data_IF_754294963645
#
_entry.id   IF_754294963645
#
_cell.length_a   1.000
_cell.length_b   1.000
_cell.length_c   1.000
_cell.angle_alpha   90.00
_cell.angle_beta   90.00
_cell.angle_gamma   90.00
#
_symmetry.space_group_name_H-M   'P 1'
#
loop_
_entity.id
_entity.type
_entity.pdbx_description
1 polymer ?
#
# COMPACT_ATOMS: atom_id res chain seq x y z
N UNK A 1 -14.50 -18.93 9.74
CA UNK A 1 -14.44 -18.04 10.55
C UNK A 1 -12.97 -17.04 10.17
N UNK A 2 -12.71 -15.87 9.95
CA UNK A 2 -11.58 -15.69 9.94
C UNK A 2 -11.30 -14.84 10.94
N UNK A 3 -9.65 -14.99 10.66
CA UNK A 3 -8.56 -14.68 12.30
C UNK A 3 -8.78 -13.11 12.28
N UNK A 4 -8.81 -13.32 14.19
CA UNK A 4 -9.25 -11.82 14.28
C UNK A 4 -8.03 -10.45 13.36
N UNK A 5 -6.98 -11.23 13.43
CA UNK A 5 -5.87 -10.15 12.62
C UNK A 5 -6.23 -9.56 11.17
N UNK A 6 -6.91 -10.62 10.12
CA UNK A 6 -7.45 -10.44 9.08
C UNK A 6 -8.72 -10.00 9.26
N UNK A 7 -9.21 -9.82 10.34
CA UNK A 7 -10.67 -8.66 10.57
C UNK A 7 -10.21 -7.05 10.69
N UNK A 8 -9.04 -7.00 11.21
CA UNK A 8 -8.56 -5.77 11.31
C UNK A 8 -7.59 -5.16 10.52
N UNK A 9 -7.14 -6.17 9.93
CA UNK A 9 -6.48 -5.59 8.35
C UNK A 9 -7.36 -5.20 7.40
N UNK A 10 -8.76 -6.13 6.82
CA UNK A 10 -9.58 -5.53 6.39
C UNK A 10 -10.32 -4.40 6.51
N UNK A 11 -10.54 -4.03 7.70
CA UNK A 11 -11.16 -2.41 8.51
C UNK A 11 -9.94 -1.67 7.72
N UNK A 12 -8.97 -1.64 8.13
CA UNK A 12 -8.12 -0.31 7.83
C UNK A 12 -7.90 0.03 6.10
N UNK A 13 -8.06 -1.70 5.40
CA UNK A 13 -7.93 -1.28 4.08
C UNK A 13 -9.52 -0.74 3.82
N UNK A 14 -10.38 -0.95 4.17
CA UNK A 14 -11.81 -0.64 3.64
C UNK A 14 -11.77 1.16 4.28
N UNK A 15 -11.22 1.40 5.24
CA UNK A 15 -11.38 3.18 6.04
C UNK A 15 -10.37 3.45 4.79
N UNK A 16 -9.18 2.90 4.28
CA UNK A 16 -8.27 3.51 3.09
C UNK A 16 -9.10 3.90 2.25
N UNK A 17 -9.59 2.97 1.33
CA UNK A 17 -10.23 2.29 0.26
C UNK A 17 -11.58 3.47 0.04
N UNK A 18 -12.47 4.11 1.34
CA UNK A 18 -13.34 5.06 1.47
C UNK A 18 -12.43 7.00 0.83
N UNK A 19 -11.20 6.52 1.93
CA UNK A 19 -10.73 8.33 1.92
C UNK A 19 -9.84 8.04 0.42
N UNK A 20 -10.03 7.49 -0.62
CA UNK A 20 -9.23 7.14 -1.55
C UNK A 20 -10.54 7.45 -2.73
N UNK A 21 -11.64 6.71 -2.01
CA UNK A 21 -12.85 7.04 -3.32
C UNK A 21 -13.46 8.45 -3.08
N UNK A 22 -13.27 8.75 -1.97
CA UNK A 22 -14.06 10.56 -1.89
C UNK A 22 -12.70 11.47 -2.16
N UNK A 23 -11.92 11.25 -3.03
CA UNK A 23 -10.74 12.08 -3.76
C UNK A 23 -11.06 11.86 -5.42
N UNK A 24 -12.23 11.02 -5.53
CA UNK A 24 -12.54 10.49 -7.34
C UNK A 24 -12.18 9.12 -7.43
N UNK A 25 -11.44 9.02 -7.03
CA UNK A 25 -10.67 7.67 -7.51
C UNK A 25 -11.73 6.32 -7.35
N UNK A 26 -11.87 4.98 -8.39
CA UNK A 26 -11.94 4.09 -8.50
C UNK A 26 -11.25 3.31 -7.80
N UNK A 27 -11.37 2.15 -6.94
CA UNK A 27 -10.63 1.33 -6.24
C UNK A 27 -11.56 -0.13 -5.90
N UNK A 28 -10.06 -0.65 -6.52
CA UNK A 28 -10.27 -2.35 -6.29
C UNK A 28 -9.98 -3.21 -5.26
N UNK A 29 -10.65 -4.02 -4.86
CA UNK A 29 -9.89 -4.40 -3.65
C UNK A 29 -9.33 -6.04 -4.35
N UNK A 30 -7.79 -6.81 -4.40
CA UNK A 30 -7.23 -8.11 -5.02
C UNK A 30 -8.09 -9.26 -4.66
N UNK A 31 -8.55 -10.30 -4.81
CA UNK A 31 -9.35 -11.42 -3.96
C UNK A 31 -7.97 -11.96 -4.13
N UNK A 32 -7.68 -12.62 -2.43
CA UNK A 32 -6.39 -13.61 -2.57
C UNK A 32 -5.85 -12.76 -1.96
N UNK A 33 -5.15 -11.80 -1.69
CA UNK A 33 -4.12 -10.59 -1.72
C UNK A 33 -3.29 -11.64 -0.47
N UNK A 34 -3.81 -12.09 1.03
CA UNK A 34 -3.50 -12.24 1.80
C UNK A 34 -3.12 -13.92 1.48
N UNK A 35 -3.23 -15.05 0.61
CA UNK A 35 -3.41 -16.15 0.42
C UNK A 35 -2.18 -16.15 -0.90
N UNK A 36 -2.50 -15.17 -2.42
CA UNK A 36 -0.92 -15.44 -2.89
C UNK A 36 0.17 -14.75 -2.72
N UNK A 37 0.02 -13.61 -1.82
CA UNK A 37 1.70 -13.16 -1.38
C UNK A 37 1.89 -12.66 -2.45
N UNK A 38 1.07 -12.23 -3.76
CA UNK A 38 1.83 -11.47 -4.80
C UNK A 38 1.13 -10.36 -5.29
N UNK A 39 -0.22 -10.42 -4.93
CA UNK A 39 -1.15 -9.42 -5.32
C UNK A 39 -0.82 -8.12 -4.45
N UNK A 40 -0.79 -7.11 -4.53
CA UNK A 40 -1.13 -6.07 -3.78
C UNK A 40 -2.17 -5.82 -3.53
N UNK A 41 -3.17 -5.41 -2.06
CA UNK A 41 -4.41 -5.66 -1.64
C UNK A 41 -5.18 -4.48 -2.32
N UNK A 42 -4.71 -3.48 -3.14
CA UNK A 42 -5.43 -2.39 -3.44
C UNK A 42 -5.01 -2.32 -4.83
N UNK A 43 -6.12 -1.95 -6.11
CA UNK A 43 -5.45 -1.16 -6.99
C UNK A 43 -6.76 0.42 -7.06
N UNK A 44 -6.07 1.30 -7.32
CA UNK A 44 -6.74 2.22 -7.38
C UNK A 44 -6.31 3.35 -8.88
N UNK A 45 -7.50 3.58 -9.29
CA UNK A 45 -7.49 3.78 -10.74
C UNK A 45 -8.25 5.55 -10.63
N UNK A 46 -7.61 6.13 -11.78
CA UNK A 46 -8.46 7.53 -12.10
C UNK A 46 -8.24 8.05 -13.43
N UNK A 47 -8.44 8.66 -14.11
CA UNK A 47 -8.05 8.74 -15.74
C UNK A 47 -6.73 9.26 -15.33
N UNK A 48 -5.98 9.94 -14.68
CA UNK A 48 -4.31 10.87 -14.54
C UNK A 48 -3.76 9.85 -13.58
N UNK A 49 -4.06 9.25 -12.66
CA UNK A 49 -3.13 8.54 -11.72
C UNK A 49 -3.51 7.13 -11.64
N UNK A 50 -2.95 6.14 -11.98
CA UNK A 50 -3.02 5.19 -11.54
C UNK A 50 -2.12 4.47 -10.30
N UNK A 51 -2.18 3.31 -9.58
CA UNK A 51 -1.41 2.40 -8.52
C UNK A 51 -2.28 1.73 -7.89
N UNK A 52 -0.89 0.87 -7.10
CA UNK A 52 -1.48 -0.17 -6.35
C UNK A 52 -0.62 0.04 -4.90
N UNK A 53 -0.96 -0.67 -3.85
CA UNK A 53 -0.79 -0.57 -2.61
C UNK A 53 -0.93 -1.97 -1.82
N UNK A 54 -0.19 -2.38 -1.15
CA UNK A 54 0.14 -3.27 -0.19
C UNK A 54 -0.05 -2.56 1.44
N UNK A 55 -1.36 -3.02 1.90
CA UNK A 55 -1.73 -2.33 3.15
C UNK A 55 -1.34 -2.79 4.65
N UNK A 56 -0.26 -2.46 5.37
CA UNK A 56 0.33 -2.64 6.49
C UNK A 56 -0.06 -1.33 7.70
N UNK A 57 -0.86 -1.97 8.48
CA UNK A 57 -1.60 -1.55 9.56
C UNK A 57 -0.50 -1.92 10.73
N UNK A 58 0.72 -1.60 11.33
CA UNK A 58 1.68 -2.03 11.88
C UNK A 58 1.92 -1.03 12.50
N UNK A 59 2.48 -1.63 14.03
CA UNK A 59 3.49 -0.27 14.67
C UNK A 59 4.61 -0.23 14.95
N UNK A 60 5.16 -1.38 14.28
CA UNK A 60 6.77 -1.54 14.12
C UNK A 60 7.45 -1.38 12.62
N UNK A 61 8.41 -1.62 12.66
CA UNK A 61 9.41 -1.37 11.09
C UNK A 61 8.01 -2.64 10.40
N UNK A 62 8.35 -1.74 9.25
CA UNK A 62 7.43 -2.74 8.21
C UNK A 62 8.45 -3.46 7.18
N UNK A 63 8.41 -4.72 7.32
CA UNK A 63 9.27 -5.79 6.63
C UNK A 63 8.24 -6.73 5.30
N UNK A 64 9.17 -6.64 4.31
CA UNK A 64 8.83 -7.39 3.12
C UNK A 64 9.57 -8.31 2.83
N UNK A 65 9.09 -9.71 2.37
CA UNK A 65 9.68 -10.36 2.02
C UNK A 65 10.34 -10.15 0.66
N UNK A 66 11.66 -11.10 0.39
CA UNK A 66 12.83 -11.00 -1.10
C UNK A 66 11.66 -10.89 -2.41
N UNK A 67 10.92 -12.20 -2.51
CA UNK A 67 10.30 -12.90 -3.27
C UNK A 67 8.82 -12.19 -3.48
N UNK A 68 8.22 -11.63 -2.71
CA UNK A 68 6.79 -10.42 -2.19
C UNK A 68 7.59 -9.38 -3.06
N UNK A 69 8.15 -8.78 -3.08
CA UNK A 69 9.06 -7.16 -3.02
C UNK A 69 9.36 -7.68 -5.05
N UNK A 70 10.02 -9.06 -5.56
CA UNK A 70 10.57 -9.07 -6.26
C UNK A 70 8.96 -9.10 -7.28
N UNK A 71 8.03 -10.02 -7.30
CA UNK A 71 6.86 -9.85 -7.74
C UNK A 71 5.90 -8.20 -7.77
N UNK A 72 6.34 -7.79 -6.81
CA UNK A 72 5.80 -6.59 -7.16
C UNK A 72 6.70 -5.42 -8.05
N UNK A 73 8.01 -5.88 -8.11
CA UNK A 73 8.49 -5.08 -9.00
C UNK A 73 8.33 -5.35 -10.41
N UNK A 74 7.77 -6.70 -10.70
CA UNK A 74 7.31 -7.03 -12.21
C UNK A 74 6.05 -6.82 -12.15
N UNK A 75 5.25 -6.69 -11.02
CA UNK A 75 3.89 -5.91 -11.41
C UNK A 75 3.91 -4.43 -12.00
N UNK A 76 5.15 -3.48 -10.98
CA UNK A 76 5.43 -2.56 -11.93
C UNK A 76 5.74 -2.39 -13.22
N UNK A 77 6.71 -3.87 -13.59
CA UNK A 77 7.13 -3.52 -14.89
C UNK A 77 6.23 -3.92 -15.68
N UNK A 78 4.97 -5.00 -15.37
CA UNK A 78 4.18 -5.56 -16.22
C UNK A 78 3.02 -4.63 -16.97
N UNK A 79 2.60 -3.77 -15.69
CA UNK A 79 1.33 -3.10 -15.12
C UNK A 79 1.55 -1.52 -15.66
N UNK A 80 2.85 -1.06 -15.74
CA UNK A 80 2.96 0.20 -15.41
C UNK A 80 2.65 0.79 -14.44
N UNK A 81 2.03 0.32 -13.03
CA UNK A 81 1.36 0.61 -12.15
C UNK A 81 2.24 0.88 -10.68
N UNK A 82 2.71 1.91 -10.60
CA UNK A 82 3.47 1.57 -9.29
C UNK A 82 3.09 1.37 -7.81
N UNK A 83 3.94 0.07 -7.43
CA UNK A 83 3.27 -0.18 -6.14
C UNK A 83 4.10 0.44 -5.12
N UNK A 84 2.63 1.01 -4.02
CA UNK A 84 3.56 1.61 -3.06
C UNK A 84 3.52 0.60 -1.65
N UNK A 85 3.74 0.63 -0.37
CA UNK A 85 3.63 0.62 0.90
C UNK A 85 3.18 1.50 1.54
N UNK A 86 1.29 1.16 2.01
CA UNK A 86 0.70 1.86 2.42
C UNK A 86 0.59 1.48 4.05
N UNK A 87 1.00 2.30 4.98
CA UNK A 87 1.43 2.15 6.37
C UNK A 87 0.60 2.80 7.49
N UNK A 88 0.27 2.49 7.89
CA UNK A 88 -0.77 2.96 8.87
C UNK A 88 -0.36 2.56 10.08
N UNK A 89 -0.36 3.57 11.33
CA UNK A 89 0.47 3.53 12.14
C UNK A 89 -0.76 3.80 13.29
N UNK A 90 -1.16 3.64 14.67
CA UNK A 90 -1.73 3.54 16.13
C UNK A 90 -2.13 5.45 15.95
N UNK A 91 -2.98 6.14 15.61
CA UNK A 91 -3.46 7.32 15.80
C UNK A 91 -2.89 7.99 14.65
N UNK A 92 -2.24 7.71 13.54
CA UNK A 92 -1.32 8.19 12.51
C UNK A 92 -2.29 8.59 11.33
N UNK A 93 -2.11 9.27 10.04
CA UNK A 93 -2.37 9.07 8.88
C UNK A 93 -1.63 8.13 8.25
N UNK A 94 -2.06 7.96 7.44
CA UNK A 94 -1.36 7.33 6.23
C UNK A 94 0.21 7.86 5.68
N UNK A 95 0.98 6.80 5.53
CA UNK A 95 2.21 6.92 4.82
C UNK A 95 2.23 5.87 4.10
N UNK A 96 3.00 6.74 2.85
CA UNK A 96 2.91 5.75 1.35
C UNK A 96 4.63 6.07 0.79
N UNK A 97 5.27 4.84 0.88
CA UNK A 97 6.21 4.81 0.47
C UNK A 97 6.59 3.76 -1.31
N UNK A 98 7.38 4.06 -2.02
CA UNK A 98 7.37 3.41 -3.12
C UNK A 98 8.59 2.40 -2.96
N UNK A 99 8.49 1.16 -3.63
CA UNK A 99 9.52 0.17 -3.50
C UNK A 99 10.71 0.61 -3.44
N UNK A 100 11.51 1.43 -4.17
CA UNK A 100 12.78 2.09 -4.20
C UNK A 100 12.81 2.27 -2.52
N UNK A 101 11.99 3.02 -1.91
CA UNK A 101 12.33 3.42 -0.08
C UNK A 101 12.65 2.48 0.33
N UNK A 102 12.22 1.26 0.13
CA UNK A 102 12.61 -0.04 0.82
C UNK A 102 14.35 -0.16 1.16
N UNK A 103 15.24 -0.68 2.49
CA UNK A 103 15.86 -0.56 2.61
C UNK A 103 16.69 -2.09 2.68
N UNK A 104 17.18 -2.86 1.53
CA UNK A 104 17.77 -3.96 1.82
C UNK A 104 17.96 -4.69 3.48
N UNK A 105 17.89 -5.81 3.42
CA UNK A 105 18.30 -6.53 4.54
C UNK A 105 18.83 -8.16 4.24
N UNK A 106 19.51 -8.98 4.55
CA UNK A 106 19.61 -10.45 4.29
C UNK A 106 18.81 -10.81 4.32
N UNK A 107 17.78 -10.57 4.36
CA UNK A 107 16.40 -11.51 4.97
C UNK A 107 15.37 -10.99 4.06
N UNK A 108 15.10 -9.71 4.25
CA UNK A 108 14.14 -9.20 3.59
C UNK A 108 14.05 -7.48 2.78
N UNK A 109 13.15 -6.93 2.48
CA UNK A 109 13.85 -5.09 2.23
C UNK A 109 12.67 -4.71 3.62
N UNK A 110 13.21 -3.56 4.35
CA UNK A 110 12.53 -2.86 5.52
C UNK A 110 12.11 -1.47 5.09
N UNK A 111 11.54 -1.04 5.98
CA UNK A 111 10.94 0.25 6.64
C UNK A 111 11.29 0.63 7.74
N UNK A 112 11.77 1.42 7.99
CA UNK A 112 12.61 1.73 9.83
C UNK A 112 11.18 2.19 10.79
N UNK A 113 11.13 2.04 11.63
CA UNK A 113 9.92 3.28 12.78
C UNK A 113 10.46 4.38 12.33
N UNK A 114 11.49 4.93 12.47
CA UNK A 114 12.17 6.22 12.67
C UNK A 114 12.10 6.89 11.12
N UNK A 115 11.94 6.01 10.13
CA UNK A 115 11.76 6.41 8.74
C UNK A 115 10.60 6.59 8.39
N UNK A 116 9.03 6.09 9.40
CA UNK A 116 8.23 6.34 9.32
C UNK A 116 7.51 7.25 9.07
N UNK A 117 8.33 8.27 9.17
CA UNK A 117 7.74 10.47 8.65
C UNK A 117 7.73 10.18 7.59
N UNK A 118 9.30 9.89 6.73
CA UNK A 118 9.37 9.99 5.08
C UNK A 118 8.69 9.69 4.83
N UNK A 119 7.56 8.90 5.01
CA UNK A 119 6.35 8.42 3.55
C UNK A 119 5.58 9.71 3.35
N UNK A 120 5.34 9.57 1.98
CA UNK A 120 4.50 10.35 1.44
C UNK A 120 3.00 10.51 2.39
N UNK A 121 2.74 11.71 2.07
CA UNK A 121 0.96 11.87 2.11
C UNK A 121 0.22 11.07 1.67
N UNK A 122 -1.22 11.21 1.90
CA UNK A 122 -2.81 10.66 0.71
C UNK A 122 -2.64 11.54 -0.77
N UNK A 123 -2.55 12.82 -0.48
CA UNK A 123 -2.49 13.85 -0.58
C UNK A 123 -1.46 14.00 -1.99
N UNK A 124 -0.27 13.54 -1.68
CA UNK A 124 0.97 13.69 -2.58
C UNK A 124 0.68 12.40 -3.64
N UNK A 125 0.88 11.54 -3.09
CA UNK A 125 0.36 10.10 -4.19
C UNK A 125 -0.96 10.23 -4.76
N UNK A 126 -2.02 10.72 -4.68
CA UNK A 126 -3.04 11.30 -5.32
C UNK A 126 -2.97 12.00 -6.44
N UNK A 127 -2.58 13.08 -5.72
CA UNK A 127 -1.91 14.53 -6.42
C UNK A 127 -3.43 15.27 -6.59
N UNK A 128 -3.38 16.36 -6.51
CA UNK A 128 -4.48 17.20 -7.04
C UNK A 128 -5.43 16.97 -8.04
N UNK A 129 -6.22 16.05 -8.22
CA UNK A 129 -7.28 16.41 -8.97
C UNK A 129 -7.91 17.42 -9.21
N UNK A 130 -7.57 18.21 -10.05
CA UNK A 130 -8.49 19.49 -10.42
C UNK A 130 -9.85 19.10 -10.75
N UNK A 131 -11.04 19.17 -10.18
CA UNK A 131 -12.22 19.13 -10.20
C UNK A 131 -12.79 19.35 -11.46
N UNK A 132 -13.15 18.83 -12.71
CA UNK A 132 -13.75 18.97 -13.70
C UNK A 132 -14.95 19.51 -13.52
#
# INVERSE_FOLDING_TARGET
MGSWKYIKGAHYERELLKEIQARGFFVTRAAGSGIDGLSPDLIVLSTTKKFALECKAWKGSIRIEKDKLEAYKQWEQRTGLPVYIAWKRSHKEWRFFPLSSLKETPKAFMISKEDAGLGMVLDEVVGREKNI
#
